data_IF_241869126988
#
_entry.id   IF_241869126988
#
_cell.length_a   1.000
_cell.length_b   1.000
_cell.length_c   1.000
_cell.angle_alpha   90.00
_cell.angle_beta   90.00
_cell.angle_gamma   90.00
#
_symmetry.space_group_name_H-M   'P 1'
#
loop_
_entity.id
_entity.type
_entity.pdbx_description
1 polymer ?
#
# COMPACT_ATOMS: atom_id res chain seq x y z
N UNK A 1 0.85 -9.93 51.88
CA UNK A 1 0.27 -9.71 50.71
C UNK A 1 0.56 -8.40 49.97
N UNK A 2 1.25 -8.44 48.94
CA UNK A 2 1.81 -7.23 48.05
C UNK A 2 0.68 -7.63 46.89
N UNK A 3 0.23 -6.45 46.84
CA UNK A 3 -0.81 -6.26 45.52
C UNK A 3 0.45 -5.96 44.49
N UNK A 4 0.51 -6.86 43.17
CA UNK A 4 1.36 -6.71 42.42
C UNK A 4 0.12 -5.67 41.12
N UNK A 5 0.62 -4.09 41.24
CA UNK A 5 -0.04 -3.39 39.79
C UNK A 5 -0.07 -3.72 38.91
N UNK A 6 0.14 -4.62 38.13
CA UNK A 6 0.58 -4.55 36.77
C UNK A 6 -0.32 -3.44 35.76
N UNK A 7 -0.28 -2.67 35.91
CA UNK A 7 -0.74 -1.59 35.10
C UNK A 7 0.70 -1.79 33.67
N UNK A 8 0.85 -2.82 32.94
CA UNK A 8 0.79 -2.60 31.55
C UNK A 8 0.38 -1.61 31.16
N UNK A 9 1.40 -0.50 30.95
CA UNK A 9 1.23 0.75 30.48
C UNK A 9 1.52 0.49 29.11
N UNK A 10 0.36 0.57 28.01
CA UNK A 10 0.96 0.04 26.65
C UNK A 10 1.47 1.01 26.22
N UNK A 11 2.78 0.35 25.78
CA UNK A 11 3.90 1.13 24.56
C UNK A 11 3.24 1.79 23.30
N UNK A 12 3.44 3.09 23.54
CA UNK A 12 2.73 4.06 21.92
C UNK A 12 4.00 4.59 21.55
N UNK A 13 4.28 3.58 20.41
CA UNK A 13 5.31 3.97 19.05
C UNK A 13 5.02 5.54 18.78
N UNK A 14 6.25 5.30 18.24
CA UNK A 14 6.26 7.15 18.10
C UNK A 14 5.87 6.89 16.24
N UNK A 15 6.58 5.50 15.65
CA UNK A 15 6.36 5.08 13.98
C UNK A 15 5.73 4.22 14.01
N UNK A 16 5.07 4.26 12.74
CA UNK A 16 4.40 2.96 12.06
C UNK A 16 4.84 2.18 10.82
N UNK A 17 5.24 0.89 10.59
CA UNK A 17 5.59 0.44 9.22
C UNK A 17 5.03 0.08 8.56
N UNK A 18 4.36 0.19 7.52
CA UNK A 18 3.57 0.02 6.77
C UNK A 18 3.98 -0.99 5.34
N UNK A 19 3.66 -2.34 5.10
CA UNK A 19 3.98 -3.28 4.78
C UNK A 19 2.59 -3.29 3.36
N UNK A 20 3.28 -2.51 1.93
CA UNK A 20 2.33 -2.01 1.00
C UNK A 20 3.10 -2.90 -0.56
N UNK A 21 1.95 -3.33 -0.90
CA UNK A 21 1.90 -4.16 -2.14
C UNK A 21 1.71 -3.39 -3.10
N UNK A 22 2.76 -3.19 -4.67
CA UNK A 22 2.55 -2.68 -5.84
C UNK A 22 2.48 -3.24 -6.64
N UNK A 23 1.14 -2.86 -7.89
CA UNK A 23 1.14 -3.66 -9.16
C UNK A 23 1.48 -2.58 -10.52
N UNK A 24 2.65 -3.44 -10.97
CA UNK A 24 3.17 -2.05 -11.86
C UNK A 24 3.34 -2.79 -12.95
N UNK A 25 2.02 -2.54 -14.25
CA UNK A 25 1.42 -2.64 -15.79
C UNK A 25 2.17 -2.24 -16.37
N UNK A 26 3.04 -2.89 -16.98
CA UNK A 26 4.24 -2.32 -18.00
C UNK A 26 3.40 -1.71 -19.36
N UNK A 27 2.03 -1.83 -19.26
CA UNK A 27 1.19 -1.27 -20.48
C UNK A 27 0.01 0.13 -19.83
N UNK A 28 0.05 -0.38 -19.02
CA UNK A 28 -0.48 0.87 -18.98
C UNK A 28 -0.29 2.40 -18.51
N UNK A 29 -0.31 2.70 -19.85
CA UNK A 29 0.19 4.61 -19.97
C UNK A 29 -0.38 5.00 -19.20
N UNK A 30 -0.30 5.60 -17.78
CA UNK A 30 -0.67 6.95 -17.28
C UNK A 30 -1.82 6.51 -15.94
N UNK A 31 -2.22 4.93 -15.66
CA UNK A 31 -3.01 4.63 -14.84
C UNK A 31 -2.09 4.65 -13.24
N UNK A 32 -2.83 4.79 -12.56
CA UNK A 32 -1.54 5.27 -11.25
C UNK A 32 -1.67 3.26 -11.32
N UNK A 33 -0.35 2.99 -10.86
CA UNK A 33 0.01 1.44 -9.83
C UNK A 33 -1.29 1.37 -9.08
N UNK A 34 -1.46 0.07 -9.26
CA UNK A 34 -2.58 -0.54 -7.85
C UNK A 34 -1.47 -0.68 -6.84
N UNK A 35 -1.93 0.46 -5.71
CA UNK A 35 -1.19 0.27 -4.20
C UNK A 35 -2.31 -0.70 -3.79
N UNK A 36 -1.91 -1.37 -2.40
CA UNK A 36 -2.53 -2.49 -1.45
C UNK A 36 -2.05 -2.13 -0.15
N UNK A 37 -2.27 -1.65 0.74
CA UNK A 37 -1.57 -1.58 1.90
C UNK A 37 -2.11 -3.33 2.28
N UNK A 38 -1.18 -4.02 3.22
CA UNK A 38 -1.31 -5.44 3.28
C UNK A 38 -1.09 -5.17 5.12
N UNK A 39 -0.45 -4.39 5.69
CA UNK A 39 -0.23 -4.30 7.11
C UNK A 39 0.50 -3.25 7.37
N UNK A 40 0.20 -2.97 9.06
CA UNK A 40 0.89 -1.58 9.77
C UNK A 40 1.52 -2.65 11.36
N UNK A 41 2.68 -2.44 11.23
CA UNK A 41 3.74 -2.94 12.10
C UNK A 41 4.12 -1.69 13.24
N UNK A 42 4.46 -2.28 14.51
CA UNK A 42 5.49 -0.86 15.55
C UNK A 42 6.52 -1.26 15.32
N UNK A 43 6.91 -2.46 14.83
CA UNK A 43 8.62 -2.33 14.73
C UNK A 43 8.52 -2.54 13.19
N UNK A 44 10.15 -1.98 12.73
CA UNK A 44 10.73 -2.24 11.28
C UNK A 44 11.05 -3.79 11.14
N UNK A 45 11.53 -4.39 12.46
CA UNK A 45 12.10 -6.30 12.06
C UNK A 45 10.81 -7.06 11.86
N UNK A 46 9.54 -6.96 12.48
CA UNK A 46 8.36 -7.55 11.97
C UNK A 46 7.70 -6.83 10.84
N UNK A 47 7.85 -5.86 10.38
CA UNK A 47 7.41 -5.46 9.14
C UNK A 47 8.79 -6.42 7.74
N UNK A 48 9.78 -6.23 8.22
CA UNK A 48 10.28 -6.92 7.33
C UNK A 48 10.13 -8.47 7.09
N UNK A 49 10.13 -8.95 8.48
CA UNK A 49 9.45 -10.27 8.28
C UNK A 49 8.45 -10.84 7.65
N UNK A 50 7.27 -9.70 7.76
CA UNK A 50 6.04 -9.81 7.10
C UNK A 50 6.22 -9.82 5.90
N UNK A 51 7.09 -8.55 5.10
CA UNK A 51 7.24 -8.54 3.89
C UNK A 51 7.52 -9.41 3.17
N UNK A 52 8.53 -10.34 3.86
CA UNK A 52 9.58 -11.58 3.47
C UNK A 52 8.16 -12.47 2.67
N UNK A 53 7.51 -13.07 3.88
CA UNK A 53 6.49 -14.32 3.30
C UNK A 53 5.18 -13.26 2.55
N UNK A 54 4.85 -12.12 2.56
CA UNK A 54 3.53 -11.23 2.21
C UNK A 54 2.93 -11.68 0.83
N UNK A 55 3.89 -12.04 -0.22
CA UNK A 55 3.35 -12.26 -1.29
C UNK A 55 2.87 -14.29 -1.15
N UNK A 56 3.41 -15.30 -0.34
CA UNK A 56 3.63 -16.63 -0.18
C UNK A 56 1.96 -16.73 0.44
N UNK A 57 1.71 -15.72 1.24
CA UNK A 57 0.56 -15.25 2.21
C UNK A 57 -0.47 -14.89 1.58
N UNK A 58 -0.69 -14.66 0.41
CA UNK A 58 -1.36 -13.67 -0.86
C UNK A 58 -1.51 -15.05 -1.67
N UNK A 59 -0.49 -16.12 -1.47
CA UNK A 59 -1.06 -17.31 -2.49
C UNK A 59 -0.44 -17.58 -3.62
N UNK A 60 0.77 -16.52 -4.31
CA UNK A 60 1.34 -16.80 -4.96
C UNK A 60 3.05 -17.77 -4.56
N UNK A 61 3.70 -18.35 -5.35
CA UNK A 61 4.77 -19.14 -5.26
C UNK A 61 5.84 -18.09 -6.07
N UNK A 62 7.11 -18.53 -5.80
CA UNK A 62 8.21 -17.99 -6.45
C UNK A 62 8.18 -17.97 -8.10
N UNK A 63 7.65 -19.74 -8.32
CA UNK A 63 7.59 -19.96 -9.56
C UNK A 63 6.60 -19.53 -10.39
N UNK A 64 5.78 -18.67 -9.79
CA UNK A 64 4.92 -18.10 -10.66
C UNK A 64 5.51 -16.72 -11.32
N UNK A 65 6.73 -16.04 -11.03
CA UNK A 65 7.40 -15.53 -11.57
C UNK A 65 8.50 -15.56 -12.28
N UNK A 66 8.51 -15.16 -13.48
CA UNK A 66 10.36 -15.01 -14.46
C UNK A 66 11.46 -14.78 -13.47
N UNK A 67 11.00 -13.75 -12.60
CA UNK A 67 12.16 -13.16 -11.73
C UNK A 67 11.45 -12.48 -10.16
N UNK A 68 11.78 -13.39 -9.56
CA UNK A 68 11.97 -13.27 -8.02
C UNK A 68 12.93 -13.20 -6.76
N UNK A 69 12.77 -11.97 -6.50
CA UNK A 69 14.37 -11.51 -5.34
C UNK A 69 13.27 -10.67 -4.33
N UNK A 70 14.50 -11.46 -3.04
CA UNK A 70 13.93 -11.03 -2.03
C UNK A 70 14.89 -9.97 -0.90
N UNK A 71 15.17 -9.14 -0.51
CA UNK A 71 16.11 -8.58 0.28
C UNK A 71 16.48 -8.79 1.51
N UNK A 72 17.62 -9.36 1.95
CA UNK A 72 17.79 -10.04 3.41
C UNK A 72 19.10 -9.28 3.90
N UNK A 73 19.14 -9.46 4.99
CA UNK A 73 20.36 -9.08 5.50
C UNK A 73 22.12 -9.43 4.97
N UNK A 74 22.01 -10.52 4.22
CA UNK A 74 22.68 -11.09 3.26
C UNK A 74 23.05 -10.45 1.86
N UNK A 75 21.65 -9.87 1.29
CA UNK A 75 21.65 -9.50 -0.10
C UNK A 75 22.91 -8.23 -0.22
N UNK A 76 23.63 -8.52 -1.25
CA UNK A 76 24.87 -7.45 -1.88
C UNK A 76 24.54 -6.63 -3.14
N UNK A 77 24.52 -5.61 -3.11
CA UNK A 77 23.98 -4.88 -4.34
C UNK A 77 22.43 -4.86 -4.49
N UNK A 78 21.69 -4.55 -3.60
CA UNK A 78 20.20 -4.41 -4.00
C UNK A 78 20.08 -3.24 -4.78
N UNK A 79 18.97 -3.95 -6.26
CA UNK A 79 19.07 -2.58 -7.00
C UNK A 79 17.74 -1.97 -7.59
N UNK A 80 16.70 -2.59 -6.19
CA UNK A 80 15.36 -1.99 -5.90
C UNK A 80 15.73 -1.26 -4.74
N UNK A 81 14.64 -0.35 -4.79
CA UNK A 81 14.44 0.75 -3.93
C UNK A 81 14.70 -0.19 -2.21
N UNK A 82 15.12 1.23 -1.68
CA UNK A 82 15.62 1.05 0.00
C UNK A 82 14.12 0.17 0.69
N UNK A 83 12.83 0.96 0.21
CA UNK A 83 11.84 0.44 0.96
C UNK A 83 11.78 -0.83 0.34
N UNK A 84 11.87 -1.81 -0.84
CA UNK A 84 11.33 -2.71 -1.30
C UNK A 84 12.41 -4.05 -0.54
N UNK A 85 11.29 -4.98 0.01
CA UNK A 85 11.42 -6.04 0.44
C UNK A 85 11.89 -7.38 -0.34
N UNK A 86 10.73 -6.91 -1.51
CA UNK A 86 10.13 -8.38 -2.27
C UNK A 86 10.00 -7.72 -3.57
N UNK A 87 10.85 -7.48 -5.07
CA UNK A 87 10.29 -7.65 -6.03
C UNK A 87 10.19 -8.83 -6.75
N UNK A 88 9.36 -8.80 -7.77
CA UNK A 88 8.87 -10.29 -9.09
C UNK A 88 8.22 -9.76 -10.01
N UNK A 89 9.06 -10.23 -11.02
CA UNK A 89 8.48 -10.11 -12.04
C UNK A 89 7.58 -11.22 -12.94
N UNK A 90 6.45 -10.71 -12.98
CA UNK A 90 5.53 -12.01 -14.17
C UNK A 90 5.90 -11.85 -15.53
N UNK A 91 5.77 -13.37 -16.46
CA UNK A 91 5.93 -13.86 -17.95
C UNK A 91 5.11 -12.20 -18.80
N UNK A 92 4.20 -12.33 -17.84
CA UNK A 92 3.35 -10.76 -18.67
C UNK A 92 3.85 -9.63 -18.67
N UNK A 93 5.10 -9.15 -18.21
CA UNK A 93 5.48 -8.12 -17.88
C UNK A 93 4.94 -7.45 -16.43
N UNK A 94 4.35 -8.28 -15.80
CA UNK A 94 3.70 -7.35 -14.66
C UNK A 94 5.01 -7.36 -13.58
N UNK A 95 4.97 -6.01 -12.92
CA UNK A 95 6.02 -6.34 -11.94
C UNK A 95 5.19 -6.34 -10.67
N UNK A 96 5.44 -6.82 -9.44
CA UNK A 96 5.27 -7.24 -8.22
C UNK A 96 6.49 -6.06 -7.15
N UNK A 97 5.69 -5.35 -6.53
CA UNK A 97 6.72 -5.02 -5.10
C UNK A 97 5.95 -5.15 -3.86
N UNK A 98 6.86 -5.48 -2.88
CA UNK A 98 6.35 -5.37 -1.36
C UNK A 98 7.24 -5.12 -0.77
N UNK A 99 7.43 -3.15 -0.50
CA UNK A 99 7.59 -2.35 0.03
C UNK A 99 7.22 -2.08 1.58
N UNK A 100 8.06 -1.12 2.11
CA UNK A 100 8.14 -0.95 3.50
C UNK A 100 7.93 0.91 3.73
N UNK A 101 6.83 1.40 4.06
CA UNK A 101 6.44 2.78 4.26
C UNK A 101 6.67 3.10 5.36
N UNK A 102 7.81 4.24 5.87
CA UNK A 102 6.75 4.92 7.91
C UNK A 102 6.56 5.89 7.32
N UNK A 103 5.37 6.25 8.54
CA UNK A 103 4.77 7.46 9.22
C UNK A 103 4.61 7.33 10.86
N UNK A 104 4.71 8.53 10.90
CA UNK A 104 4.50 9.31 12.27
C UNK A 104 2.94 8.07 12.72
N UNK A 105 3.03 7.99 13.97
CA UNK A 105 1.69 7.06 15.04
C UNK A 105 0.63 8.66 15.62
N UNK A 106 0.14 9.38 14.74
CA UNK A 106 -0.51 10.80 15.14
C UNK A 106 -1.68 10.38 15.63
N UNK A 107 -2.18 8.86 15.61
CA UNK A 107 -3.18 8.58 16.56
C UNK A 107 -3.54 7.94 17.62
N UNK A 108 -1.44 7.62 17.83
CA UNK A 108 -1.02 7.20 19.26
C UNK A 108 -1.82 5.54 19.43
N UNK A 109 -1.71 5.15 18.26
CA UNK A 109 -2.25 3.60 18.69
C UNK A 109 -1.21 3.03 19.54
N UNK A 110 -1.47 2.54 20.26
CA UNK A 110 -0.73 1.53 21.38
C UNK A 110 -0.52 0.47 20.74
N UNK A 111 0.80 -0.28 20.81
CA UNK A 111 1.51 -1.75 20.48
C UNK A 111 0.32 -2.77 21.46
N UNK A 112 -0.16 -3.59 20.60
CA UNK A 112 -1.06 -4.74 20.96
C UNK A 112 -0.66 -6.23 21.08
N UNK A 113 -0.58 -7.10 20.37
CA UNK A 113 -0.17 -8.22 20.45
C UNK A 113 0.50 -8.14 19.28
N UNK A 114 1.94 -9.16 18.93
CA UNK A 114 2.83 -9.65 18.58
C UNK A 114 2.92 -8.41 17.45
N UNK A 115 3.54 -7.13 17.76
CA UNK A 115 3.97 -5.72 17.43
C UNK A 115 2.55 -5.29 16.21
N UNK A 116 1.41 -5.63 16.02
CA UNK A 116 0.33 -5.62 15.71
C UNK A 116 0.21 -3.82 16.49
N UNK A 117 -0.91 -3.48 16.03
CA UNK A 117 -1.35 -2.01 16.62
C UNK A 117 -3.03 -2.47 17.23
N UNK A 118 -2.74 -1.97 18.37
CA UNK A 118 -4.63 -2.10 19.18
C UNK A 118 -5.13 -0.93 18.47
N UNK A 119 -6.53 -1.46 17.82
CA UNK A 119 -7.24 -0.62 17.21
C UNK A 119 -8.78 0.01 18.40
N UNK A 120 -8.75 0.47 18.61
CA UNK A 120 -9.79 1.08 19.39
C UNK A 120 -11.21 0.64 19.37
N UNK A 121 -12.03 0.54 19.77
CA UNK A 121 -13.47 0.03 20.08
C UNK A 121 -14.37 0.54 18.51
N UNK A 122 -15.12 -0.57 18.02
CA UNK A 122 -15.40 -0.13 16.81
C UNK A 122 -14.51 -0.03 15.61
N UNK A 123 -13.62 -0.06 15.80
CA UNK A 123 -12.58 -0.15 14.47
C UNK A 123 -11.91 -1.47 14.71
N UNK A 124 -12.10 -2.50 13.42
CA UNK A 124 -11.38 -3.76 12.99
C UNK A 124 -10.61 -3.33 11.92
N UNK A 125 -10.37 -2.53 11.20
CA UNK A 125 -9.21 -2.42 10.12
C UNK A 125 -8.50 -1.11 10.47
N UNK A 126 -7.45 -0.40 9.83
CA UNK A 126 -7.07 0.63 9.47
C UNK A 126 -6.94 1.15 8.28
N UNK A 127 -7.29 2.53 8.09
CA UNK A 127 -7.82 3.13 7.07
C UNK A 127 -6.29 4.10 6.71
N UNK A 128 -5.82 4.14 5.57
CA UNK A 128 -4.69 4.39 5.20
C UNK A 128 -4.71 5.64 4.17
N UNK A 129 -3.85 6.64 4.38
CA UNK A 129 -4.07 7.52 3.59
C UNK A 129 -2.61 7.45 2.51
N UNK A 130 -2.93 6.96 1.40
CA UNK A 130 -1.93 7.10 -0.15
C UNK A 130 -2.18 8.02 -0.81
N UNK A 131 -0.97 8.59 -1.26
CA UNK A 131 -0.32 9.84 -2.15
C UNK A 131 -0.01 8.77 -2.89
N UNK A 132 -0.53 9.23 -5.12
CA UNK A 132 0.40 9.07 -5.66
C UNK A 132 0.53 10.27 -6.93
N UNK A 133 1.80 10.17 -6.99
CA UNK A 133 2.05 11.26 -7.78
C UNK A 133 2.28 10.66 -9.08
N UNK A 134 1.96 11.11 -10.19
CA UNK A 134 2.46 10.83 -11.31
C UNK A 134 2.67 12.24 -12.46
N UNK A 135 4.02 11.89 -12.80
CA UNK A 135 5.02 12.94 -13.65
C UNK A 135 4.60 12.77 -15.23
N UNK A 136 3.93 12.97 -15.74
CA UNK A 136 3.74 12.88 -17.16
C UNK A 136 4.52 13.73 -17.86
N UNK A 137 5.54 14.63 -17.28
CA UNK A 137 6.26 15.41 -18.21
C UNK A 137 7.89 15.02 -18.31
N UNK A 138 8.05 13.86 -17.77
CA UNK A 138 9.28 13.00 -17.90
C UNK A 138 8.82 12.39 -19.19
N UNK A 139 8.91 13.05 -20.56
CA UNK A 139 9.92 12.49 -21.96
C UNK A 139 10.41 10.97 -22.03
N UNK A 140 9.68 10.68 -22.69
CA UNK A 140 10.43 9.24 -23.29
C UNK A 140 10.38 8.21 -22.90
N UNK A 141 10.23 7.71 -21.90
CA UNK A 141 11.40 6.35 -21.40
C UNK A 141 10.22 5.79 -20.03
N UNK A 142 9.49 6.74 -19.97
CA UNK A 142 8.41 6.10 -19.04
C UNK A 142 7.65 7.01 -17.51
N UNK A 143 6.75 6.68 -17.26
CA UNK A 143 5.91 7.38 -16.69
C UNK A 143 6.25 7.11 -15.48
N UNK A 144 6.93 8.21 -14.38
CA UNK A 144 7.75 7.87 -12.76
C UNK A 144 6.28 8.41 -12.38
N UNK A 145 6.00 7.06 -11.96
CA UNK A 145 5.10 7.27 -10.59
C UNK A 145 5.24 6.91 -9.35
N UNK A 146 5.29 7.74 -7.99
CA UNK A 146 5.41 7.33 -6.91
C UNK A 146 4.08 7.26 -5.96
N UNK A 147 4.38 6.63 -5.37
CA UNK A 147 3.03 5.98 -3.84
C UNK A 147 3.66 5.99 -2.59
N UNK A 148 2.86 6.31 -1.71
CA UNK A 148 3.66 6.92 -0.29
C UNK A 148 2.37 6.95 0.81
N UNK A 149 2.35 6.13 2.00
CA UNK A 149 1.41 6.56 2.79
C UNK A 149 1.67 7.48 3.62
N UNK A 150 0.98 8.36 3.48
CA UNK A 150 0.94 9.62 4.18
C UNK A 150 0.43 10.23 5.38
N UNK A 151 -0.26 8.74 6.18
CA UNK A 151 -1.10 8.17 7.23
C UNK A 151 -1.89 6.97 7.76
N UNK A 152 -2.17 6.72 8.46
CA UNK A 152 -3.00 6.08 9.07
C UNK A 152 -3.90 6.03 10.31
N UNK A 153 -5.14 5.67 9.65
CA UNK A 153 -6.24 6.38 10.87
C UNK A 153 -7.07 4.88 11.07
N UNK A 154 -7.61 5.19 12.99
CA UNK A 154 -8.40 4.12 13.17
C UNK A 154 -9.84 4.24 12.35
N UNK A 155 -10.18 5.42 12.35
CA UNK A 155 -11.34 6.06 11.84
C UNK A 155 -11.78 6.17 10.52
N UNK A 156 -12.44 5.88 9.36
CA UNK A 156 -12.11 6.52 8.00
C UNK A 156 -12.59 7.89 7.81
N UNK A 157 -14.14 8.55 8.78
CA UNK A 157 -13.80 9.97 8.50
C UNK A 157 -12.41 11.04 8.61
N UNK A 158 -11.60 10.03 9.97
CA UNK A 158 -10.18 11.21 10.25
C UNK A 158 -9.63 10.91 8.77
N UNK A 159 -9.51 9.66 8.52
CA UNK A 159 -8.36 9.67 7.10
C UNK A 159 -9.03 9.95 6.11
N UNK A 160 -10.40 10.23 5.99
CA UNK A 160 -11.33 11.05 4.77
C UNK A 160 -10.56 13.03 4.90
N UNK A 161 -10.63 13.23 6.56
CA UNK A 161 -10.14 14.59 6.59
C UNK A 161 -8.81 14.91 6.50
N UNK A 162 -8.42 14.11 6.74
CA UNK A 162 -7.07 13.85 6.41
C UNK A 162 -6.18 14.22 4.89
N UNK A 163 -7.02 13.04 3.98
CA UNK A 163 -6.83 12.89 2.86
C UNK A 163 -7.44 14.75 2.37
N UNK A 164 -7.95 15.01 2.66
CA UNK A 164 -8.51 16.51 1.49
C UNK A 164 -7.35 17.41 2.73
N UNK A 165 -6.92 17.40 3.43
CA UNK A 165 -5.46 18.64 4.15
C UNK A 165 -4.45 18.27 3.18
N UNK A 166 -4.03 16.90 2.67
CA UNK A 166 -2.84 16.95 2.69
C UNK A 166 -1.89 17.36 1.52
N UNK A 167 -2.79 17.90 0.46
CA UNK A 167 -2.18 18.83 -0.24
C UNK A 167 -2.16 20.17 -0.01
N UNK A 168 -3.47 20.36 0.66
CA UNK A 168 -3.57 21.90 0.72
C UNK A 168 -2.65 22.31 1.84
N UNK A 169 -2.07 21.70 2.70
CA UNK A 169 -0.87 21.78 4.09
C UNK A 169 0.14 21.97 3.30
N UNK A 170 0.78 21.46 1.48
CA UNK A 170 1.61 21.90 0.89
C UNK A 170 1.59 22.33 0.47
N UNK A 171 0.52 23.10 -0.58
CA UNK A 171 0.05 23.55 -1.39
C UNK A 171 -0.78 24.96 -1.55
N UNK A 172 -0.49 25.78 -1.50
CA UNK A 172 -1.27 27.37 -2.25
C UNK A 172 -2.16 26.85 -3.14
N UNK A 173 -3.78 27.10 -2.86
CA UNK A 173 -4.75 26.44 -4.23
C UNK A 173 -4.25 27.23 -5.11
N UNK A 174 -3.42 27.84 -5.20
CA UNK A 174 -2.38 28.63 -7.22
C UNK A 174 -1.62 27.80 -7.57
N UNK A 175 -1.39 26.86 -6.46
CA UNK A 175 0.04 26.09 -7.30
C UNK A 175 -1.07 24.42 -8.38
N UNK A 176 -2.11 24.42 -8.01
CA UNK A 176 -2.88 23.49 -8.83
C UNK A 176 -3.53 24.46 -10.30
N UNK A 177 -3.07 23.55 -11.24
CA UNK A 177 -4.14 24.32 -12.27
C UNK A 177 -5.51 23.79 -12.41
N UNK A 178 -5.32 21.77 -11.55
CA UNK A 178 -6.94 21.48 -11.27
C UNK A 178 -6.91 21.01 -9.82
N UNK A 179 -7.94 21.28 -9.22
CA UNK A 179 -8.16 20.53 -8.07
C UNK A 179 -9.67 20.12 -7.59
N UNK A 180 -9.95 18.93 -7.54
CA UNK A 180 -11.17 18.25 -7.22
C UNK A 180 -11.19 17.58 -6.00
N UNK A 181 -12.11 17.23 -5.63
CA UNK A 181 -12.16 16.99 -4.59
C UNK A 181 -13.60 16.11 -4.02
N UNK A 182 -13.86 14.81 -3.49
CA UNK A 182 -15.10 14.36 -3.45
C UNK A 182 -15.72 14.38 -2.04
N UNK A 183 -16.52 14.42 -1.72
CA UNK A 183 -17.55 14.68 -0.45
C UNK A 183 -17.42 13.00 0.24
N UNK A 184 -17.68 11.64 -0.59
CA UNK A 184 -17.48 10.50 0.32
C UNK A 184 -16.89 9.51 -0.56
N UNK A 185 -16.30 8.39 -0.81
CA UNK A 185 -15.78 7.42 -1.42
C UNK A 185 -17.28 6.48 -1.42
N UNK A 186 -17.58 6.30 -2.79
CA UNK A 186 -18.76 5.37 -3.21
C UNK A 186 -20.28 6.20 -3.97
N UNK A 187 -20.16 6.95 -3.92
CA UNK A 187 -21.66 7.92 -3.98
C UNK A 187 -21.75 8.69 -4.96
N UNK A 188 -20.56 8.64 -5.99
CA UNK A 188 -21.13 10.28 -7.12
C UNK A 188 -20.73 9.38 -8.83
N UNK A 189 -21.68 9.40 -9.07
CA UNK A 189 -21.80 8.96 -10.48
C UNK A 189 -20.99 10.13 -11.57
N UNK A 190 -19.98 9.66 -12.27
CA UNK A 190 -19.04 10.44 -12.68
C UNK A 190 -17.49 10.98 -12.10
N UNK A 191 -17.06 10.25 -11.05
CA UNK A 191 -15.88 10.12 -10.38
C UNK A 191 -14.90 9.47 -10.93
N UNK A 192 -14.17 10.23 -12.02
CA UNK A 192 -13.45 9.33 -12.84
C UNK A 192 -11.95 8.51 -12.31
N UNK A 193 -11.57 9.43 -11.70
CA UNK A 193 -10.39 8.71 -10.57
C UNK A 193 -9.86 7.29 -9.82
N UNK A 194 -11.35 6.84 -9.84
CA UNK A 194 -11.03 5.23 -8.96
C UNK A 194 -12.19 6.05 -7.65
N UNK A 195 -12.79 4.55 -7.09
CA UNK A 195 -13.30 4.14 -5.85
C UNK A 195 -12.51 4.69 -4.63
N UNK A 196 -11.44 4.63 -4.38
CA UNK A 196 -10.71 4.84 -3.84
C UNK A 196 -9.95 6.60 -3.09
N UNK A 197 -10.06 7.32 -4.51
CA UNK A 197 -9.58 8.24 -4.62
C UNK A 197 -10.30 9.42 -3.76
N UNK A 198 -9.71 10.54 -3.22
CA UNK A 198 -10.88 11.50 -2.19
C UNK A 198 -10.67 12.87 -2.84
N UNK A 199 -9.18 12.74 -3.49
CA UNK A 199 -8.28 13.82 -4.15
C UNK A 199 -7.70 13.97 -5.34
N UNK A 200 -8.18 14.32 -6.44
CA UNK A 200 -7.19 14.58 -7.38
C UNK A 200 -6.46 16.23 -7.86
N UNK A 201 -5.50 16.34 -8.14
CA UNK A 201 -5.28 17.47 -8.03
C UNK A 201 -3.82 17.40 -9.58
N UNK A 202 -4.10 18.20 -10.21
CA UNK A 202 -2.76 18.27 -11.54
C UNK A 202 -1.93 19.97 -11.02
N UNK A 203 -0.92 19.87 -10.27
CA UNK A 203 0.18 21.11 -10.32
C UNK A 203 0.48 21.47 -11.71
N UNK A 204 0.49 22.74 -11.70
CA UNK A 204 0.85 23.91 -12.76
C UNK A 204 2.18 23.36 -13.41
N UNK A 205 3.16 22.50 -12.63
CA UNK A 205 3.94 21.52 -13.33
C UNK A 205 3.44 20.16 -14.38
N UNK A 206 2.28 20.11 -14.64
CA UNK A 206 1.57 19.05 -15.07
C UNK A 206 1.61 17.64 -14.16
N UNK A 207 2.26 17.60 -12.91
CA UNK A 207 2.21 16.51 -12.00
C UNK A 207 0.80 16.21 -11.63
N UNK A 208 0.43 14.79 -11.61
CA UNK A 208 -0.48 14.50 -11.19
C UNK A 208 -0.79 13.84 -9.90
N UNK A 209 -1.15 14.65 -8.79
CA UNK A 209 -1.73 13.99 -7.96
C UNK A 209 -3.27 13.06 -7.30
N UNK A 210 -2.81 12.08 -6.49
CA UNK A 210 -4.21 11.00 -6.20
C UNK A 210 -3.84 10.54 -4.74
N UNK A 211 -4.97 11.53 -3.63
CA UNK A 211 -5.19 11.05 -2.30
C UNK A 211 -6.04 10.26 -2.05
N UNK A 212 -5.88 8.73 -1.92
CA UNK A 212 -6.76 7.86 -1.58
C UNK A 212 -6.94 7.28 -0.57
N UNK A 213 -8.33 7.02 0.25
CA UNK A 213 -8.36 6.41 1.26
C UNK A 213 -8.51 4.84 1.17
N UNK A 214 -7.53 4.00 1.40
CA UNK A 214 -7.06 2.60 1.17
C UNK A 214 -7.51 1.97 2.94
N UNK A 215 -7.90 0.77 2.58
CA UNK A 215 -7.90 -0.65 3.79
C UNK A 215 -7.43 -1.86 3.17
N UNK A 216 -6.54 -2.80 4.19
CA UNK A 216 -6.40 -3.94 4.24
C UNK A 216 -7.24 -5.20 3.63
N UNK A 217 -8.59 -4.85 3.99
CA UNK A 217 -9.68 -5.33 3.55
C UNK A 217 -10.24 -5.22 2.14
N UNK A 218 -10.18 -4.21 1.62
CA UNK A 218 -10.20 -3.63 0.23
C UNK A 218 -9.26 -3.84 -0.58
N UNK A 219 -7.80 -4.06 -0.09
CA UNK A 219 -6.62 -4.30 -1.30
C UNK A 219 -6.87 -5.92 -1.12
N UNK A 220 -7.24 -6.64 -0.58
CA UNK A 220 -7.22 -8.09 -0.29
C UNK A 220 -8.37 -8.49 -1.36
N UNK A 221 -9.49 -7.58 -1.28
CA UNK A 221 -10.53 -8.33 -2.95
C UNK A 221 -9.73 -7.76 -4.24
N UNK A 222 -9.33 -6.02 -4.32
CA UNK A 222 -8.29 -6.61 -5.87
C UNK A 222 -7.83 -6.94 -6.01
N UNK A 223 -6.71 -7.39 -5.38
CA UNK A 223 -5.68 -8.27 -5.08
C UNK A 223 -6.45 -9.46 -5.78
N UNK A 224 -7.34 -10.09 -5.15
CA UNK A 224 -7.49 -11.67 -6.55
C UNK A 224 -7.87 -11.14 -7.66
N UNK A 225 -8.22 -10.06 -8.06
CA UNK A 225 -8.04 -9.54 -9.64
C UNK A 225 -6.81 -9.64 -9.83
N UNK A 226 -5.77 -8.89 -9.60
CA UNK A 226 -4.32 -9.13 -10.49
C UNK A 226 -3.65 -9.98 -10.07
N UNK A 227 -4.29 -11.13 -9.19
CA UNK A 227 -3.45 -12.55 -9.02
C UNK A 227 -3.93 -13.30 -10.42
N UNK A 228 -5.46 -12.99 -10.47
CA UNK A 228 -5.64 -13.89 -11.61
C UNK A 228 -5.12 -13.62 -13.32
N UNK A 229 -5.02 -12.20 -13.33
CA UNK A 229 -3.99 -11.78 -14.23
C UNK A 229 -3.00 -12.12 -14.28
N UNK A 230 -1.73 -12.80 -13.00
CA UNK A 230 -0.62 -12.63 -13.18
C UNK A 230 -0.45 -14.01 -13.07
N UNK A 231 -1.02 -15.12 -12.87
CA UNK A 231 -1.11 -16.83 -13.18
C UNK A 231 -1.72 -16.90 -14.56
N UNK A 232 -2.75 -15.92 -15.30
CA UNK A 232 -3.01 -16.90 -15.97
C UNK A 232 -4.62 -17.64 -15.78
N UNK A 233 -5.11 -17.45 -16.53
CA UNK A 233 -6.52 -18.35 -16.86
C UNK A 233 -6.04 -19.68 -16.44
N UNK A 234 -4.98 -20.27 -15.92
CA UNK A 234 -4.99 -21.56 -15.90
C UNK A 234 -5.53 -22.26 -14.43
N UNK A 235 -6.63 -22.03 -14.40
CA UNK A 235 -7.11 -22.60 -13.48
C UNK A 235 -7.31 -24.40 -13.68
N UNK A 236 -6.97 -25.45 -13.15
CA UNK A 236 -6.99 -27.01 -13.38
C UNK A 236 -6.38 -27.36 -14.20
N UNK A 237 -4.82 -27.56 -14.20
CA UNK A 237 -4.06 -28.83 -14.70
C UNK A 237 -3.30 -29.23 -13.86
N UNK A 238 -3.07 -29.81 -12.46
CA UNK A 238 -2.29 -30.60 -11.65
C UNK A 238 -2.78 -32.31 -12.08
N UNK A 239 -1.98 -32.56 -13.09
CA UNK A 239 -1.87 -33.77 -12.93
C UNK A 239 -1.41 -34.93 -11.84
N UNK A 240 -2.25 -35.68 -11.43
CA UNK A 240 -1.73 -36.16 -10.46
C UNK A 240 -1.66 -37.48 -11.26
N UNK A 241 -0.27 -37.46 -10.73
CA UNK A 241 0.38 -39.02 -11.23
C UNK A 241 0.02 -39.65 -9.95
N UNK A 242 -0.80 -40.39 -10.39
CA UNK A 242 -0.89 -41.99 -9.31
C UNK A 242 0.27 -42.74 -10.21
N UNK A 243 0.62 -43.01 -8.93
CA UNK A 243 1.82 -44.40 -9.23
C UNK A 243 1.29 -45.61 -9.36
N UNK A 244 1.32 -46.91 -10.02
CA UNK A 244 0.95 -47.74 -9.97
C UNK A 244 2.18 -48.60 -10.80
#
# INVERSE_FOLDING_TARGET
MAEIDTSSSKEVPEQLYHTILHYIDAYTSGAPFAVCPLATHTDLSSAKEYARTALHDLGYQADDFVSFEVRTAATENWQHGDGTIVWAKAANSTEVMVDIDTTSNDEKLPEGLNHQLQLPNGSNHLHYVVQTTINLVKDRSGVAQQSEVEGVYAYRSDAILAAKRQLSELFDNNDFAQYEERSEPGDYEGWPYGEDVIVHAIAETGDNYYIAVKTVPGAHQRHKTHRTKILGNHGHKRHTTATE
#
